data_IF_882522323980
#
_entry.id   IF_882522323980
#
_cell.length_a   1.000
_cell.length_b   1.000
_cell.length_c   1.000
_cell.angle_alpha   90.00
_cell.angle_beta   90.00
_cell.angle_gamma   90.00
#
_symmetry.space_group_name_H-M   'P 1'
#
loop_
_entity.id
_entity.type
_entity.pdbx_description
1 polymer ?
#
# COMPACT_ATOMS: atom_id res chain seq x y z
N UNK A 1 11.06 -6.07 2.75
CA UNK A 1 11.71 -4.36 2.75
C UNK A 1 11.61 -3.83 1.58
N UNK A 2 11.06 -2.56 1.92
CA UNK A 2 10.60 -1.96 0.85
C UNK A 2 12.45 -0.92 -0.32
N UNK A 3 11.75 -1.52 -1.65
CA UNK A 3 12.84 -0.24 -2.05
C UNK A 3 12.24 1.20 -1.88
N UNK A 4 13.24 2.17 -1.80
CA UNK A 4 13.12 3.73 -1.42
C UNK A 4 12.99 4.06 -2.68
N UNK A 5 11.56 3.81 -3.03
CA UNK A 5 11.21 4.57 -4.88
C UNK A 5 9.72 4.86 -4.98
N UNK A 6 9.52 6.06 -5.28
CA UNK A 6 8.06 6.71 -5.13
C UNK A 6 6.98 5.66 -5.71
N UNK A 7 6.18 5.56 -5.44
CA UNK A 7 4.73 4.34 -5.64
C UNK A 7 3.78 5.19 -5.40
N UNK A 8 2.55 5.19 -6.04
CA UNK A 8 1.15 5.29 -5.80
C UNK A 8 0.23 4.16 -5.85
N UNK A 9 -0.37 4.48 -4.55
CA UNK A 9 -1.41 3.90 -3.36
C UNK A 9 -3.11 3.93 -3.72
N UNK A 10 -3.60 3.28 -4.49
CA UNK A 10 -5.03 3.63 -4.60
C UNK A 10 -5.74 3.09 -3.32
N UNK A 11 -6.63 3.81 -2.90
CA UNK A 11 -7.25 3.20 -1.51
C UNK A 11 -8.66 3.00 -2.15
N UNK A 12 -9.42 2.32 -1.36
CA UNK A 12 -10.67 1.98 -1.87
C UNK A 12 -11.70 2.87 -0.58
N UNK A 13 -12.81 2.84 -0.68
CA UNK A 13 -13.93 3.52 -0.45
C UNK A 13 -13.83 3.73 1.17
N UNK A 14 -14.07 2.10 1.86
CA UNK A 14 -13.59 1.74 3.15
C UNK A 14 -12.73 1.93 3.84
N UNK A 15 -11.32 2.10 3.19
CA UNK A 15 -10.20 2.60 3.49
C UNK A 15 -10.18 4.02 3.78
N UNK A 16 -10.63 5.01 2.56
CA UNK A 16 -10.73 6.49 2.95
C UNK A 16 -11.37 6.50 4.14
N UNK A 17 -12.64 6.03 4.14
CA UNK A 17 -13.13 6.65 5.50
C UNK A 17 -12.46 6.15 6.56
N UNK A 18 -11.70 5.40 6.67
CA UNK A 18 -11.12 4.69 8.20
C UNK A 18 -9.87 5.80 7.88
N UNK A 19 -9.11 6.28 7.13
CA UNK A 19 -8.19 7.37 6.99
C UNK A 19 -8.86 8.53 7.52
N UNK A 20 -10.17 9.08 6.81
CA UNK A 20 -10.41 10.29 7.43
C UNK A 20 -10.80 10.34 9.33
N UNK A 21 -11.33 8.73 9.67
CA UNK A 21 -11.62 8.86 11.11
C UNK A 21 -10.58 8.99 11.88
N UNK A 22 -8.89 8.63 11.51
CA UNK A 22 -8.04 8.43 12.17
C UNK A 22 -7.38 9.91 12.32
N UNK A 23 -7.54 10.43 11.60
CA UNK A 23 -7.07 11.89 11.23
C UNK A 23 -7.92 12.88 12.14
N UNK A 24 -9.71 12.61 12.47
CA UNK A 24 -9.96 13.46 13.16
C UNK A 24 -9.62 13.02 14.07
N UNK A 25 -9.82 11.31 14.50
CA UNK A 25 -9.74 11.20 16.17
C UNK A 25 -8.45 11.68 16.50
N UNK A 26 -7.66 11.67 15.96
CA UNK A 26 -6.12 11.78 15.63
C UNK A 26 -5.52 10.67 17.09
N UNK A 27 -6.04 9.23 16.01
CA UNK A 27 -5.30 8.19 16.71
C UNK A 27 -4.12 7.34 16.49
N UNK A 28 -3.15 7.57 17.22
CA UNK A 28 -2.08 6.95 16.67
C UNK A 28 -1.99 5.42 16.65
N UNK A 29 -2.52 5.37 17.21
CA UNK A 29 -2.49 3.27 17.16
C UNK A 29 -3.48 2.84 15.73
N UNK A 30 -4.34 3.29 16.04
CA UNK A 30 -5.48 2.86 14.30
C UNK A 30 -4.54 3.82 13.17
N UNK A 31 -3.80 4.77 13.06
CA UNK A 31 -2.82 5.07 12.39
C UNK A 31 -1.48 3.96 11.82
N UNK A 32 -0.99 3.30 13.29
CA UNK A 32 -0.01 2.73 12.52
C UNK A 32 -0.52 1.52 12.03
N UNK A 33 -2.11 0.99 12.62
CA UNK A 33 -2.76 -0.35 12.08
C UNK A 33 -2.84 -0.17 10.58
N UNK A 34 -3.20 1.25 10.18
CA UNK A 34 -3.75 1.29 8.72
C UNK A 34 -2.74 1.79 7.91
N UNK A 35 -1.47 2.38 8.52
CA UNK A 35 -0.22 1.99 7.38
C UNK A 35 0.36 0.57 7.74
N UNK A 36 0.02 -0.45 8.30
CA UNK A 36 0.84 -1.51 8.02
C UNK A 36 -0.27 -2.23 7.38
N UNK A 37 -1.70 -2.18 7.08
CA UNK A 37 -2.45 -2.37 7.06
C UNK A 37 -2.86 -2.23 4.94
N UNK A 38 -3.48 -0.99 4.98
CA UNK A 38 -3.58 -0.78 3.63
C UNK A 38 -2.53 -0.26 2.59
N UNK A 39 -1.27 0.45 3.67
CA UNK A 39 -0.30 1.15 2.85
C UNK A 39 1.10 0.21 2.33
N UNK A 40 1.18 -0.12 3.24
CA UNK A 40 2.65 -1.34 3.60
C UNK A 40 2.57 -2.22 2.59
N UNK A 41 1.23 -2.99 2.75
CA UNK A 41 1.21 -4.12 2.07
C UNK A 41 0.86 -3.96 0.63
N UNK A 42 0.39 -2.86 0.14
CA UNK A 42 -0.10 -2.57 -1.28
C UNK A 42 1.41 -1.82 -1.41
N UNK A 43 2.14 -1.46 -0.62
CA UNK A 43 3.39 -1.14 -1.15
C UNK A 43 4.49 -2.02 -1.38
N UNK A 44 4.30 -3.54 -0.89
CA UNK A 44 4.78 -4.70 -0.77
C UNK A 44 4.64 -5.14 -1.92
N UNK A 45 2.95 -5.58 -2.32
CA UNK A 45 2.48 -5.63 -3.54
C UNK A 45 2.61 -5.33 -4.70
N UNK A 46 2.49 -3.91 -4.49
CA UNK A 46 3.14 -3.18 -5.93
C UNK A 46 4.55 -2.97 -6.47
N UNK A 47 5.52 -3.48 -5.32
CA UNK A 47 6.84 -3.70 -5.96
C UNK A 47 7.27 -5.23 -6.16
N UNK A 48 6.55 -5.99 -5.96
CA UNK A 48 6.46 -7.86 -5.91
C UNK A 48 6.15 -7.53 -7.53
N UNK A 49 5.11 -7.08 -7.51
CA UNK A 49 4.03 -7.05 -9.11
C UNK A 49 5.33 -6.81 -10.44
N UNK A 50 6.12 -5.77 -10.13
CA UNK A 50 7.55 -5.55 -11.29
C UNK A 50 8.51 -6.60 -10.93
N UNK A 51 8.15 -7.59 -10.68
CA UNK A 51 8.97 -8.99 -10.92
C UNK A 51 7.82 -10.09 -11.52
N UNK A 52 7.68 -9.85 -12.73
CA UNK A 52 7.14 -10.09 -13.85
C UNK A 52 8.35 -10.15 -15.14
N UNK A 53 8.82 -11.66 -15.66
CA UNK A 53 9.67 -11.15 -16.33
C UNK A 53 9.22 -11.40 -17.77
N UNK A 54 9.86 -10.22 -18.35
CA UNK A 54 9.08 -10.26 -19.63
C UNK A 54 9.62 -11.10 -20.61
N UNK A 55 10.49 -11.98 -20.22
CA UNK A 55 10.82 -13.39 -20.98
C UNK A 55 10.08 -14.35 -20.96
N UNK A 56 8.80 -14.91 -20.85
CA UNK A 56 8.34 -16.16 -21.59
C UNK A 56 7.66 -15.93 -23.21
N UNK A 57 8.07 -15.14 -24.04
CA UNK A 57 8.32 -14.84 -25.30
C UNK A 57 9.71 -15.92 -25.31
N UNK A 58 9.82 -17.24 -25.39
CA UNK A 58 10.57 -17.60 -26.06
C UNK A 58 10.29 -18.87 -26.77
N UNK A 59 10.36 -18.54 -28.00
CA UNK A 59 10.18 -19.25 -29.13
C UNK A 59 9.88 -20.99 -29.30
#
# INVERSE_FOLDING_TARGET
>A
MLQIRKAAVTLDEQEMIELEQIIVDRDEKEALRFLRHAIYNKLVQAQRGKLQPELAQGQ
#
